data_IF_852556766994
#
_entry.id   IF_852556766994
#
_cell.length_a   1.000
_cell.length_b   1.000
_cell.length_c   1.000
_cell.angle_alpha   90.00
_cell.angle_beta   90.00
_cell.angle_gamma   90.00
#
_symmetry.space_group_name_H-M   'P 1'
#
loop_
_entity.id
_entity.type
_entity.pdbx_description
1 polymer ?
#
# COMPACT_ATOMS: atom_id res chain seq x y z
N UNK A 1 -22.15 -6.08 -12.06
CA UNK A 1 -21.80 -6.59 -10.60
C UNK A 1 -22.15 -5.18 -9.60
N UNK A 2 -22.50 -5.90 -8.42
CA UNK A 2 -23.25 -4.83 -7.32
C UNK A 2 -21.73 -4.22 -6.89
N UNK A 3 -22.06 -2.81 -6.10
CA UNK A 3 -21.27 -2.23 -5.70
C UNK A 3 -20.19 -2.69 -4.35
N UNK A 4 -20.97 -3.35 -4.27
CA UNK A 4 -20.78 -3.99 -2.59
C UNK A 4 -19.90 -5.38 -2.82
N UNK A 5 -20.48 -5.89 -4.11
CA UNK A 5 -19.38 -6.97 -4.41
C UNK A 5 -18.24 -6.47 -5.12
N UNK A 6 -18.10 -5.21 -5.69
CA UNK A 6 -16.57 -4.52 -6.27
C UNK A 6 -15.80 -4.27 -4.86
N UNK A 7 -16.38 -3.80 -4.09
CA UNK A 7 -15.83 -3.25 -2.74
C UNK A 7 -15.09 -4.66 -1.88
N UNK A 8 -16.08 -5.78 -1.71
CA UNK A 8 -15.55 -7.10 -0.90
C UNK A 8 -14.18 -7.35 -1.69
N UNK A 9 -14.22 -7.55 -3.31
CA UNK A 9 -13.17 -7.97 -3.33
C UNK A 9 -11.92 -7.06 -3.51
N UNK A 10 -11.70 -6.09 -3.96
CA UNK A 10 -11.16 -4.86 -3.96
C UNK A 10 -9.93 -5.20 -2.28
N UNK A 11 -11.20 -5.14 -1.11
CA UNK A 11 -11.18 -5.38 0.39
C UNK A 11 -9.77 -6.91 0.10
N UNK A 12 -10.51 -7.69 -0.35
CA UNK A 12 -9.95 -8.91 -0.46
C UNK A 12 -8.42 -8.80 -0.89
N UNK A 13 -8.25 -8.28 -1.71
CA UNK A 13 -6.90 -8.37 -3.03
C UNK A 13 -6.54 -7.57 -2.31
N UNK A 14 -6.30 -6.64 -1.59
CA UNK A 14 -5.67 -5.38 -0.76
C UNK A 14 -5.10 -6.66 0.78
N UNK A 15 -6.04 -6.95 1.06
CA UNK A 15 -5.44 -7.96 2.23
C UNK A 15 -4.80 -9.16 1.66
N UNK A 16 -4.95 -9.98 0.78
CA UNK A 16 -4.35 -10.92 0.19
C UNK A 16 -2.76 -10.29 0.27
N UNK A 17 -2.90 -9.12 -0.89
CA UNK A 17 -1.16 -8.54 -1.32
C UNK A 17 -0.74 -8.06 -0.02
N UNK A 18 -1.42 -7.28 0.77
CA UNK A 18 -0.72 -6.80 1.94
C UNK A 18 0.14 -8.26 2.97
N UNK A 19 -0.34 -9.07 2.73
CA UNK A 19 -0.28 -10.41 3.71
C UNK A 19 1.05 -10.93 2.96
N UNK A 20 1.26 -10.82 1.40
CA UNK A 20 2.13 -11.06 0.94
C UNK A 20 3.39 -10.45 1.25
N UNK A 21 3.12 -8.97 1.13
CA UNK A 21 4.31 -8.01 1.40
C UNK A 21 4.99 -7.50 2.30
N UNK A 22 3.93 -7.80 3.26
CA UNK A 22 4.47 -7.29 4.74
C UNK A 22 5.61 -7.96 5.51
N UNK A 23 5.68 -9.57 5.39
CA UNK A 23 6.90 -9.85 5.71
C UNK A 23 8.40 -9.45 4.78
N UNK A 24 8.25 -9.00 4.17
CA UNK A 24 9.28 -8.43 2.91
C UNK A 24 9.82 -7.02 3.33
N UNK A 25 8.81 -6.07 3.98
CA UNK A 25 9.16 -4.56 4.00
C UNK A 25 10.18 -4.45 4.77
N UNK A 26 11.32 -3.25 3.97
CA UNK A 26 12.26 -3.02 4.82
C UNK A 26 12.55 -1.68 4.53
N UNK A 27 13.35 -1.20 5.30
CA UNK A 27 13.54 0.83 4.81
C UNK A 27 14.35 0.72 3.62
N UNK A 28 13.81 1.44 3.06
CA UNK A 28 14.92 1.75 1.33
C UNK A 28 16.31 2.46 1.98
N UNK A 29 16.48 3.30 2.92
CA UNK A 29 17.53 3.81 2.97
C UNK A 29 18.94 2.90 3.87
N UNK A 30 18.36 1.83 4.52
CA UNK A 30 19.16 0.82 5.72
C UNK A 30 18.67 -0.39 5.66
N UNK A 31 17.63 -0.87 5.18
CA UNK A 31 17.27 -2.27 4.83
C UNK A 31 16.86 -2.65 6.35
N UNK A 32 17.06 -2.26 7.49
CA UNK A 32 16.12 -2.64 7.97
C UNK A 32 14.34 -2.64 8.41
N UNK A 33 14.31 -4.11 9.00
CA UNK A 33 12.87 -4.76 9.07
C UNK A 33 12.33 -4.33 10.43
N UNK A 34 12.96 -3.59 10.88
CA UNK A 34 12.18 -3.04 12.77
C UNK A 34 11.42 -1.60 12.36
N UNK A 35 10.29 -1.38 12.68
CA UNK A 35 9.53 -0.05 12.34
C UNK A 35 7.99 -0.41 12.50
N UNK A 36 7.17 0.68 12.15
CA UNK A 36 6.12 0.90 12.11
C UNK A 36 4.89 0.77 10.66
N UNK A 37 4.62 0.05 10.23
CA UNK A 37 3.70 0.03 9.20
C UNK A 37 2.39 0.51 9.39
N UNK A 38 1.34 0.64 7.46
CA UNK A 38 0.63 1.23 7.97
C UNK A 38 0.00 1.04 6.52
N UNK A 39 -1.31 0.64 6.56
CA UNK A 39 -1.96 0.64 4.79
C UNK A 39 -2.52 2.07 4.78
N UNK A 40 -2.05 2.13 3.50
CA UNK A 40 -2.47 3.55 3.30
C UNK A 40 -2.41 3.85 1.72
N UNK A 41 -4.00 4.62 1.88
CA UNK A 41 -4.30 5.28 -0.23
C UNK A 41 -3.71 6.48 -0.55
N UNK A 42 -2.71 6.43 -1.23
CA UNK A 42 -2.07 7.73 -1.96
C UNK A 42 -2.77 8.25 -3.08
N UNK A 43 -3.66 7.63 -3.41
CA UNK A 43 -4.56 7.79 -4.09
C UNK A 43 -3.82 8.98 -5.93
N UNK A 44 -3.07 8.58 -6.57
CA UNK A 44 -3.16 9.29 -7.63
C UNK A 44 -2.83 8.32 -9.03
N UNK A 45 -3.01 8.78 -9.88
CA UNK A 45 -2.35 7.72 -11.65
C UNK A 45 -1.29 7.25 -11.33
N UNK A 46 -0.17 7.52 -10.99
CA UNK A 46 1.07 6.64 -10.84
C UNK A 46 1.10 5.71 -9.26
N UNK A 47 -0.13 5.98 -8.90
CA UNK A 47 -0.18 4.75 -7.70
C UNK A 47 -1.18 3.79 -7.80
N UNK A 48 -0.65 2.62 -9.33
CA UNK A 48 -1.54 1.50 -9.50
C UNK A 48 -2.26 0.64 -8.61
N UNK A 49 -3.64 1.29 -8.43
CA UNK A 49 -4.38 1.01 -7.55
C UNK A 49 -4.48 1.49 -6.10
N UNK A 50 -4.02 2.43 -5.84
CA UNK A 50 -3.92 4.29 -4.86
C UNK A 50 -3.46 3.18 -3.57
N UNK A 51 -3.56 1.94 -3.20
CA UNK A 51 -3.12 1.39 -1.79
C UNK A 51 -1.40 1.02 -1.76
N UNK A 52 -0.97 1.60 -0.76
CA UNK A 52 0.42 1.10 -0.89
C UNK A 52 0.65 0.65 0.95
N UNK A 53 1.60 0.03 0.86
CA UNK A 53 2.52 -0.17 2.60
C UNK A 53 3.36 1.01 2.85
N UNK A 54 3.05 1.75 3.56
CA UNK A 54 3.84 2.80 4.44
C UNK A 54 4.75 2.16 5.72
N UNK A 55 5.93 2.20 5.68
CA UNK A 55 6.98 1.85 6.54
C UNK A 55 7.54 2.83 7.26
N UNK A 56 7.80 2.98 8.28
CA UNK A 56 8.35 4.25 9.17
C UNK A 56 9.52 3.03 9.87
N UNK A 57 10.55 3.32 9.76
CA UNK A 57 11.84 2.63 10.19
C UNK A 57 12.41 3.35 11.41
N UNK A 58 12.57 2.51 12.71
CA UNK A 58 12.39 3.08 13.83
C UNK A 58 14.28 3.72 14.22
N UNK A 59 15.11 3.19 13.54
CA UNK A 59 16.66 3.32 13.30
C UNK A 59 16.85 4.69 12.34
N UNK A 60 16.14 4.54 11.47
CA UNK A 60 16.55 5.58 10.55
C UNK A 60 15.56 6.46 11.64
N UNK A 61 14.54 6.50 12.02
CA UNK A 61 13.85 8.01 12.86
C UNK A 61 14.50 8.57 14.00
N UNK A 62 14.96 7.43 14.88
CA UNK A 62 16.01 7.98 15.94
C UNK A 62 17.46 8.45 15.56
N UNK A 63 17.80 8.52 14.78
CA UNK A 63 18.86 8.44 13.76
C UNK A 63 18.56 10.88 13.15
N UNK A 64 17.22 10.71 13.03
CA UNK A 64 16.93 12.02 12.47
C UNK A 64 17.12 11.80 10.80
N UNK A 65 17.15 11.00 10.38
CA UNK A 65 17.24 10.46 9.00
C UNK A 65 16.20 10.05 8.33
N UNK A 66 16.18 10.14 6.37
CA UNK A 66 15.06 9.51 5.96
C UNK A 66 14.53 8.19 6.83
N UNK A 67 13.53 8.09 6.75
CA UNK A 67 12.88 6.88 7.51
C UNK A 67 11.96 6.00 6.81
N UNK A 68 10.78 6.86 5.69
CA UNK A 68 9.28 6.58 5.69
C UNK A 68 9.81 5.23 3.81
N UNK A 69 9.37 4.65 3.67
CA UNK A 69 9.20 3.89 2.65
C UNK A 69 7.64 3.36 1.99
N UNK A 70 7.73 3.46 0.70
CA UNK A 70 6.53 3.16 0.20
C UNK A 70 6.70 1.86 -0.51
N UNK A 71 5.66 0.80 -0.29
CA UNK A 71 5.63 -0.44 -1.02
C UNK A 71 3.98 -0.26 -2.30
N UNK A 72 4.16 -0.82 -2.91
CA UNK A 72 3.27 -1.11 -4.40
C UNK A 72 2.63 -2.47 -3.95
N UNK A 73 1.32 -2.43 -3.67
CA UNK A 73 0.71 -3.41 -3.90
C UNK A 73 0.20 -3.85 -4.87
N UNK A 74 0.00 -4.98 -5.52
CA UNK A 74 0.11 -5.64 -7.07
C UNK A 74 -1.07 -5.96 -7.30
N UNK A 75 -1.78 -5.06 -6.71
CA UNK A 75 -3.36 -4.90 -6.97
C UNK A 75 -4.11 -5.46 -8.40
N UNK A 76 -4.72 -6.75 -9.07
CA UNK A 76 -5.06 -6.43 -10.17
C UNK A 76 -5.60 -5.16 -10.97
N UNK A 77 -5.49 -5.51 -11.97
CA UNK A 77 -6.02 -4.14 -12.79
C UNK A 77 -6.75 -4.01 -13.16
N UNK A 78 -8.21 -4.77 -12.57
CA UNK A 78 -9.37 -4.05 -12.71
C UNK A 78 -10.06 -3.75 -11.41
N UNK A 79 -9.23 -3.57 -10.73
CA UNK A 79 -9.17 -2.27 -9.49
C UNK A 79 -8.62 -1.13 -9.88
N UNK A 80 -7.38 -0.86 -10.60
CA UNK A 80 -6.59 0.35 -10.78
C UNK A 80 -7.51 1.66 -11.66
N UNK A 81 -8.29 1.05 -12.30
CA UNK A 81 -8.63 1.93 -13.29
C UNK A 81 -10.31 2.37 -13.25
N UNK A 82 -10.82 2.40 -11.62
CA UNK A 82 -12.27 2.66 -12.14
C UNK A 82 -13.15 3.17 -10.78
N UNK A 83 -12.09 3.77 -9.94
CA UNK A 83 -12.43 5.05 -9.02
C UNK A 83 -13.09 6.67 -9.61
N UNK A 84 -13.02 6.49 -10.57
CA UNK A 84 -13.44 7.64 -11.41
C UNK A 84 -15.00 8.11 -11.92
N UNK A 85 -15.15 6.66 -12.36
CA UNK A 85 -16.24 6.48 -12.84
C UNK A 85 -17.58 6.47 -12.21
N UNK A 86 -17.61 6.47 -11.03
CA UNK A 86 -18.58 6.65 -9.81
C UNK A 86 -18.64 8.15 -9.26
N UNK A 87 -18.28 8.91 -9.68
CA UNK A 87 -18.90 10.18 -9.22
C UNK A 87 -18.81 11.21 -10.28
N UNK A 88 -19.58 11.02 -11.33
CA UNK A 88 -20.10 11.34 -12.29
C UNK A 88 -21.91 11.41 -12.37
#
# INVERSE_FOLDING_TARGET
MSEQNYEERLQKAIEEEYARKFPTCSCQFCEGTEGKEELVWTGDEESFGGWEIWFCCKSCQEKGQPSETFMWLDIPEEFKHDHWRYNG
#
